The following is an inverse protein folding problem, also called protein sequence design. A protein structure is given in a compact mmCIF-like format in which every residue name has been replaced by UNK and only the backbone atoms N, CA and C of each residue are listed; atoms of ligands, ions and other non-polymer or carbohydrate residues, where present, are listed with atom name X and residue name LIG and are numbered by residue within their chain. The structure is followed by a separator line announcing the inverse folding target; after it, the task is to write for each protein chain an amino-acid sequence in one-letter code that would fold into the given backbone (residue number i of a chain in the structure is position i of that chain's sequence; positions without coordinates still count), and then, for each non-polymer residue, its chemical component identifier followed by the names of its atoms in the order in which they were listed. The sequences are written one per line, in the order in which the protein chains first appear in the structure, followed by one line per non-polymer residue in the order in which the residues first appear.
data_IF_227251061174
#
_entry.id   IF_227251061174
#
_cell.length_a   1.000
_cell.length_b   1.000
_cell.length_c   1.000
_cell.angle_alpha   90.00
_cell.angle_beta   90.00
_cell.angle_gamma   90.00
#
_symmetry.space_group_name_H-M   'P 1'
#
loop_
_entity.id
_entity.type
_entity.pdbx_description
1 polymer ?
#
# COMPACT_ATOMS: atom_id res chain seq x y z
N UNK A 1 -34.08 25.84 27.71
CA UNK A 1 -34.30 24.64 27.28
C UNK A 1 -33.44 24.72 25.43
N UNK A 2 -32.96 26.04 25.47
CA UNK A 2 -32.27 26.26 24.18
C UNK A 2 -31.06 25.65 24.61
N UNK A 3 -30.16 26.09 25.49
CA UNK A 3 -28.69 25.60 25.67
C UNK A 3 -28.29 24.09 25.91
N UNK A 4 -29.00 23.50 26.14
CA UNK A 4 -29.08 21.77 25.96
C UNK A 4 -28.93 21.02 24.68
N UNK A 5 -29.57 22.03 24.01
CA UNK A 5 -30.11 21.60 22.18
C UNK A 5 -28.98 22.35 21.22
N UNK A 6 -28.13 23.21 22.12
CA UNK A 6 -26.92 23.30 21.28
C UNK A 6 -25.66 22.53 21.28
N UNK A 7 -26.00 22.34 22.79
CA UNK A 7 -24.85 21.20 23.77
C UNK A 7 -24.87 19.32 22.75
N UNK A 8 -26.24 18.57 22.60
CA UNK A 8 -26.62 17.53 21.80
C UNK A 8 -26.60 17.64 20.71
N UNK A 9 -26.31 18.54 19.88
CA UNK A 9 -25.87 18.89 18.19
C UNK A 9 -24.42 19.11 18.14
N UNK A 10 -23.69 19.58 18.82
CA UNK A 10 -22.31 19.87 18.99
C UNK A 10 -21.69 18.48 19.56
N UNK A 11 -22.28 17.80 20.61
CA UNK A 11 -21.69 16.42 20.50
C UNK A 11 -21.84 15.30 19.77
N UNK A 12 -23.24 15.22 18.81
CA UNK A 12 -23.56 14.64 17.59
C UNK A 12 -22.36 15.12 16.40
N UNK A 13 -22.18 16.53 16.62
CA UNK A 13 -21.49 16.87 15.66
C UNK A 13 -20.03 15.94 15.81
N UNK A 14 -19.64 16.36 16.82
CA UNK A 14 -18.98 15.94 16.71
C UNK A 14 -18.04 14.48 16.50
N UNK A 15 -19.32 13.38 17.36
CA UNK A 15 -19.23 12.05 16.66
C UNK A 15 -19.45 11.68 15.30
N UNK A 16 -19.98 12.38 15.05
CA UNK A 16 -19.95 12.21 13.02
C UNK A 16 -19.16 12.92 12.71
N UNK A 17 -18.26 13.79 12.89
CA UNK A 17 -16.49 13.90 12.78
C UNK A 17 -15.63 12.91 12.55
N UNK A 18 -15.55 12.31 14.16
CA UNK A 18 -14.73 11.06 14.33
C UNK A 18 -15.13 9.63 13.75
N UNK A 19 -16.54 9.51 13.48
CA UNK A 19 -16.92 8.64 13.16
C UNK A 19 -16.25 8.40 11.18
N UNK A 20 -16.62 9.43 10.54
CA UNK A 20 -16.22 9.51 9.13
C UNK A 20 -14.79 9.73 8.86
N UNK A 21 -13.88 10.38 9.79
CA UNK A 21 -12.25 10.56 9.97
C UNK A 21 -12.24 9.12 9.64
N UNK A 22 -12.63 8.22 10.97
CA UNK A 22 -12.39 6.68 11.08
C UNK A 22 -12.52 6.22 9.84
N UNK A 23 -13.66 6.39 9.45
CA UNK A 23 -13.87 5.70 8.36
C UNK A 23 -12.87 5.96 6.84
N UNK A 24 -12.88 7.07 6.93
CA UNK A 24 -11.97 7.73 5.50
C UNK A 24 -10.69 6.95 5.66
N UNK A 25 -9.83 6.77 6.74
CA UNK A 25 -9.00 5.81 6.99
C UNK A 25 -9.05 4.91 6.71
N UNK A 26 -10.49 4.09 7.38
CA UNK A 26 -10.22 2.69 6.96
C UNK A 26 -10.11 2.06 5.21
N UNK A 27 -11.08 3.30 4.64
CA UNK A 27 -11.08 3.15 3.06
C UNK A 27 -9.94 3.34 2.77
N UNK A 28 -9.48 4.12 3.03
CA UNK A 28 -8.06 4.54 2.63
C UNK A 28 -6.77 2.90 3.15
N UNK A 29 -6.68 2.81 3.97
CA UNK A 29 -5.96 1.07 4.19
C UNK A 29 -6.32 0.30 3.06
N UNK A 30 -7.97 0.13 3.25
CA UNK A 30 -8.57 -0.69 1.99
C UNK A 30 -8.09 -0.45 0.86
N UNK A 31 -7.84 0.42 0.00
CA UNK A 31 -6.86 1.23 -1.30
C UNK A 31 -5.80 0.81 -1.19
N UNK A 32 -4.84 0.81 -0.42
CA UNK A 32 -3.48 1.29 0.25
C UNK A 32 -3.20 -0.66 0.47
N UNK A 33 -4.03 -0.93 0.88
CA UNK A 33 -3.66 -2.81 0.75
C UNK A 33 -3.85 -3.60 -0.69
N UNK A 34 -4.78 -3.25 -1.07
CA UNK A 34 -4.94 -3.81 -2.57
C UNK A 34 -3.98 -3.29 -3.51
N UNK A 35 -3.71 -1.91 -3.23
CA UNK A 35 -2.67 -1.71 -4.46
C UNK A 35 -1.47 -2.06 -4.01
N UNK A 36 -0.52 -2.79 -2.92
CA UNK A 36 0.17 -3.34 -2.44
C UNK A 36 0.18 -4.65 -3.08
N UNK A 37 -0.88 -5.59 -3.19
CA UNK A 37 -0.63 -6.88 -4.25
C UNK A 37 -0.89 -6.73 -5.56
N UNK A 38 -1.75 -5.74 -5.81
CA UNK A 38 -2.09 -5.42 -7.66
C UNK A 38 -0.12 -5.20 -8.25
N UNK A 39 -0.05 -5.90 -9.04
CA UNK A 39 1.27 -6.03 -9.55
C UNK A 39 1.27 -4.76 -10.89
N UNK A 40 2.02 -3.85 -10.40
CA UNK A 40 2.49 -2.54 -11.31
C UNK A 40 1.82 -1.41 -10.56
N UNK A 41 0.70 -1.68 -9.48
CA UNK A 41 0.43 -0.35 -8.53
C UNK A 41 1.12 -0.53 -7.29
N UNK A 42 1.46 0.45 -6.91
CA UNK A 42 2.37 0.90 -5.66
C UNK A 42 1.33 1.56 -4.70
N UNK A 43 1.00 0.50 -3.40
CA UNK A 43 0.36 1.13 -2.29
C UNK A 43 0.98 2.47 -1.93
N UNK A 44 2.32 2.42 -1.97
CA UNK A 44 2.69 3.76 -1.24
C UNK A 44 2.55 5.23 -2.01
N UNK A 45 2.19 4.71 -3.53
CA UNK A 45 1.97 6.07 -4.38
C UNK A 45 0.54 6.29 -4.63
N UNK A 46 -0.54 5.17 -4.18
CA UNK A 46 -1.94 5.42 -3.69
C UNK A 46 -2.25 6.21 -2.35
N UNK A 47 -1.10 6.07 -1.26
CA UNK A 47 -1.28 6.34 -0.11
C UNK A 47 -0.88 8.16 -0.18
N UNK A 48 0.15 8.05 -1.05
CA UNK A 48 0.77 9.97 -1.73
C UNK A 48 -0.32 10.44 -1.93
N UNK A 49 -1.32 9.99 -3.00
CA UNK A 49 -2.25 10.61 -4.21
C UNK A 49 -3.10 10.63 -2.79
N UNK A 50 -3.72 10.08 -2.20
CA UNK A 50 -5.00 10.01 -0.48
C UNK A 50 -4.24 10.90 0.13
N UNK A 51 -3.01 11.77 -0.03
CA UNK A 51 -2.54 12.66 1.00
C UNK A 51 -2.30 11.91 2.75
N UNK A 52 -2.11 10.46 2.76
CA UNK A 52 -2.30 9.51 4.07
C UNK A 52 -0.73 9.30 4.15
N UNK A 53 0.06 9.52 3.27
CA UNK A 53 1.35 9.40 3.04
C UNK A 53 2.20 9.63 4.81
N UNK A 54 1.99 11.31 4.26
CA UNK A 54 3.09 12.19 5.59
C UNK A 54 2.61 11.92 6.62
N UNK A 55 0.56 12.12 7.04
CA UNK A 55 0.65 11.62 8.31
C UNK A 55 0.51 9.71 8.81
N UNK A 56 1.18 9.08 7.73
CA UNK A 56 1.30 7.70 8.46
C UNK A 56 2.88 7.50 8.61
N UNK A 57 3.74 8.21 8.14
CA UNK A 57 5.43 8.45 8.42
C UNK A 57 5.21 9.06 9.83
N UNK A 58 4.85 10.00 9.95
CA UNK A 58 4.56 10.80 11.30
C UNK A 58 4.33 10.63 12.38
N UNK A 59 3.34 9.27 12.03
CA UNK A 59 2.96 8.51 13.10
C UNK A 59 3.15 7.12 13.41
N UNK A 60 3.96 7.03 12.84
CA UNK A 60 5.15 6.14 12.78
C UNK A 60 6.54 6.41 13.73
N UNK A 61 7.14 7.71 12.81
CA UNK A 61 7.94 8.10 13.79
C UNK A 61 8.20 8.80 15.17
N UNK A 62 6.36 8.92 15.09
CA UNK A 62 6.28 9.71 16.18
C UNK A 62 5.41 8.19 17.50
N UNK A 63 5.86 7.02 17.06
CA UNK A 63 5.02 6.23 17.87
C UNK A 63 5.76 5.87 19.06
N UNK A 64 6.89 6.32 19.57
CA UNK A 64 8.00 6.40 20.74
C UNK A 64 8.17 7.51 21.12
N UNK A 65 7.25 8.93 20.82
CA UNK A 65 6.75 10.06 21.69
C UNK A 65 5.02 9.91 22.24
N UNK A 66 4.20 9.72 21.19
CA UNK A 66 2.91 9.59 21.10
C UNK A 66 2.12 8.40 21.02
N UNK A 67 2.06 7.14 21.59
CA UNK A 67 1.94 5.77 21.61
C UNK A 67 0.25 5.63 21.27
N UNK A 68 -0.67 6.80 21.84
CA UNK A 68 -1.97 6.51 22.09
C UNK A 68 -2.10 7.20 20.81
N UNK A 69 -1.90 8.54 20.15
CA UNK A 69 -2.11 9.02 19.20
C UNK A 69 -1.68 8.35 17.79
N UNK A 70 -0.41 7.95 17.85
CA UNK A 70 0.24 7.09 16.25
C UNK A 70 -0.75 5.66 16.29
N UNK A 71 -0.64 5.09 17.75
CA UNK A 71 -2.25 3.99 17.41
C UNK A 71 -3.70 4.01 17.21
N UNK A 72 -4.09 5.00 17.56
CA UNK A 72 -5.25 5.20 17.25
C UNK A 72 -5.30 5.84 15.63
N UNK A 73 -4.46 6.23 15.61
CA UNK A 73 -3.97 6.46 13.57
C UNK A 73 -3.79 5.59 12.65
N UNK A 74 -3.00 4.52 13.35
CA UNK A 74 -2.48 3.64 12.22
C UNK A 74 -3.53 2.56 12.56
N UNK A 75 -4.38 2.11 13.82
CA UNK A 75 -5.59 1.11 13.83
C UNK A 75 -6.14 1.09 12.65
N UNK A 76 -7.01 2.12 12.27
CA UNK A 76 -8.13 2.35 11.73
C UNK A 76 -7.46 2.25 9.78
N UNK A 77 -6.22 2.35 9.48
CA UNK A 77 -5.76 2.31 8.39
C UNK A 77 -4.46 0.95 8.33
N UNK A 78 -4.82 -0.16 9.26
CA UNK A 78 -3.82 -1.19 9.43
C UNK A 78 -4.78 -2.17 9.67
N UNK A 79 -6.43 -2.02 9.68
CA UNK A 79 -7.21 -3.02 9.83
C UNK A 79 -7.61 -2.69 8.07
N UNK A 80 -7.66 -1.54 7.94
CA UNK A 80 -8.12 -1.77 6.54
C UNK A 80 -7.40 -2.06 5.72
N UNK A 81 -6.20 -2.08 5.41
CA UNK A 81 -4.72 -2.47 4.73
C UNK A 81 -5.17 -4.09 5.17
N UNK A 82 -5.15 -4.88 5.98
CA UNK A 82 -5.42 -6.07 6.11
C UNK A 82 -6.20 -6.55 5.59
N UNK A 83 -7.60 -6.06 5.85
CA UNK A 83 -8.87 -6.19 4.89
C UNK A 83 -8.93 -6.28 3.21
N UNK A 84 -8.46 -5.45 3.11
CA UNK A 84 -8.19 -5.14 1.83
C UNK A 84 -7.15 -6.12 0.89
N UNK A 85 -5.73 -6.21 1.89
CA UNK A 85 -4.57 -7.37 1.63
C UNK A 85 -5.31 -8.52 1.12
N UNK A 86 -6.28 -9.11 2.36
CA UNK A 86 -6.83 -10.70 2.05
C UNK A 86 -7.84 -10.73 1.43
N UNK A 87 -8.64 -9.59 1.16
CA UNK A 87 -9.62 -9.55 0.32
C UNK A 87 -9.05 -9.67 -1.06
N UNK A 88 -7.97 -8.80 -1.52
CA UNK A 88 -7.90 -8.84 -2.70
C UNK A 88 -6.56 -10.29 -3.08
N UNK A 89 -6.02 -10.47 -1.74
CA UNK A 89 -5.46 -11.99 -2.04
C UNK A 89 -6.35 -13.23 -2.56
N UNK A 90 -7.63 -13.10 -1.90
CA UNK A 90 -8.26 -14.51 -2.05
C UNK A 90 -8.93 -14.23 -3.47
N UNK A 91 -9.04 -12.64 -4.05
CA UNK A 91 -9.96 -12.29 -5.37
C UNK A 91 -8.88 -12.78 -6.55
N UNK A 92 -7.50 -12.63 -6.03
CA UNK A 92 -6.51 -13.11 -6.99
C UNK A 92 -6.49 -14.59 -6.91
N UNK A 93 -6.37 -15.24 -5.93
CA UNK A 93 -6.19 -16.36 -5.69
C UNK A 93 -7.07 -17.31 -6.40
N UNK A 94 -8.29 -17.16 -6.47
CA UNK A 94 -9.96 -17.22 -6.84
C UNK A 94 -9.58 -17.10 -8.65
N UNK A 95 -9.04 -16.22 -9.04
CA UNK A 95 -9.05 -15.49 -10.29
C UNK A 95 -8.10 -16.42 -10.93
N UNK A 96 -7.03 -17.12 -10.38
CA UNK A 96 -5.13 -17.90 -11.02
C UNK A 96 -5.99 -18.97 -11.25
N UNK A 97 -6.78 -19.82 -10.18
CA UNK A 97 -7.57 -21.06 -10.34
C UNK A 97 -8.19 -21.37 -11.70
N UNK A 98 -9.25 -19.90 -11.46
CA UNK A 98 -10.49 -20.34 -12.60
C UNK A 98 -10.40 -19.42 -14.12
N UNK A 99 -9.37 -18.85 -14.28
CA UNK A 99 -8.46 -18.07 -15.69
C UNK A 99 -7.15 -17.64 -15.48
N UNK A 100 -6.03 -19.09 -15.19
CA UNK A 100 -4.96 -18.83 -14.90
C UNK A 100 -4.16 -18.01 -16.20
N UNK A 101 -4.62 -17.98 -17.41
CA UNK A 101 -4.05 -17.36 -18.69
C UNK A 101 -4.40 -16.05 -18.45
N UNK A 102 -5.79 -15.78 -18.87
CA UNK A 102 -5.64 -14.37 -18.83
C UNK A 102 -5.71 -13.67 -17.83
N UNK A 103 -5.28 -13.60 -16.04
CA UNK A 103 -4.80 -13.33 -15.27
C UNK A 103 -3.20 -12.86 -15.03
N UNK A 104 -2.69 -14.22 -15.68
CA UNK A 104 -1.34 -13.72 -16.34
C UNK A 104 -0.75 -12.57 -17.07
N UNK A 105 -1.52 -12.71 -18.47
CA UNK A 105 -0.94 -11.41 -19.64
C UNK A 105 -1.93 -10.49 -18.70
N UNK A 106 -2.85 -10.16 -17.77
CA UNK A 106 -3.47 -8.76 -17.36
C UNK A 106 -2.24 -8.31 -16.04
N UNK A 107 -1.71 -9.58 -15.39
CA UNK A 107 -0.36 -9.23 -14.70
C UNK A 107 0.88 -8.34 -15.51
N UNK A 108 1.19 -9.73 -16.37
CA UNK A 108 2.32 -8.99 -17.60
C UNK A 108 1.66 -7.39 -18.20
N UNK A 109 0.59 -7.20 -18.34
CA UNK A 109 0.05 -5.79 -18.89
C UNK A 109 0.51 -5.04 -17.74
N UNK A 110 0.31 -5.11 -16.54
CA UNK A 110 -0.34 -4.18 -15.41
C UNK A 110 1.40 -3.87 -15.41
N UNK A 111 2.50 -5.01 -14.89
CA UNK A 111 4.01 -4.40 -14.69
C UNK A 111 4.38 -3.63 -16.49
N UNK A 112 3.92 -4.37 -17.22
CA UNK A 112 4.56 -3.63 -18.76
C UNK A 112 4.35 -2.04 -18.72
N UNK A 113 3.16 -2.17 -18.46
CA UNK A 113 2.38 -0.56 -18.44
C UNK A 113 2.98 0.16 -17.40
N UNK A 114 3.12 -0.10 -16.07
CA UNK A 114 4.21 0.64 -14.86
C UNK A 114 5.42 1.08 -15.38
N UNK A 115 6.30 0.34 -16.15
CA UNK A 115 7.65 0.88 -16.68
C UNK A 115 7.51 2.18 -16.78
N UNK A 116 6.85 2.61 -18.34
CA UNK A 116 7.21 4.27 -18.22
C UNK A 116 6.89 5.18 -17.21
N UNK A 117 6.13 5.01 -16.31
CA UNK A 117 5.87 5.62 -14.76
C UNK A 117 6.91 5.36 -13.90
N UNK A 118 7.67 4.56 -14.30
CA UNK A 118 8.80 4.09 -13.08
C UNK A 118 10.21 4.81 -13.24
N UNK A 119 10.72 5.27 -14.81
CA UNK A 119 11.69 5.24 -15.54
C UNK A 119 11.37 6.85 -15.75
N UNK A 120 9.81 7.43 -15.79
CA UNK A 120 9.64 9.15 -15.77
C UNK A 120 9.95 9.48 -14.25
N UNK A 121 9.60 8.75 -13.43
CA UNK A 121 9.96 9.12 -11.80
C UNK A 121 11.49 9.60 -11.49
N UNK A 122 12.31 7.94 -12.32
CA UNK A 122 13.45 7.90 -11.79
C UNK A 122 14.81 9.05 -12.64
N UNK A 123 13.84 9.06 -13.66
CA UNK A 123 14.47 10.97 -14.51
C UNK A 123 14.20 12.07 -14.26
N UNK A 124 12.59 12.36 -13.29
CA UNK A 124 12.68 13.67 -12.68
C UNK A 124 13.53 13.63 -11.64
N UNK A 125 14.16 12.61 -11.01
CA UNK A 125 15.18 12.90 -9.84
C UNK A 125 16.47 12.86 -9.67
N UNK A 126 17.00 13.12 -10.96
CA UNK A 126 18.54 13.55 -11.54
C UNK A 126 18.91 12.88 -12.52
N UNK A 127 18.20 11.73 -13.43
CA UNK A 127 18.49 11.25 -14.50
C UNK A 127 19.33 10.20 -14.59
N UNK A 128 19.41 8.98 -15.24
CA UNK A 128 20.05 7.46 -14.99
C UNK A 128 21.77 8.14 -15.05
N UNK A 129 21.91 7.42 -13.81
CA UNK A 129 23.31 7.74 -13.45
C UNK A 129 24.14 6.16 -13.35
N UNK A 130 25.42 6.18 -14.08
CA UNK A 130 25.72 4.74 -14.53
C UNK A 130 25.75 3.83 -13.13
N UNK A 131 25.80 4.03 -12.18
CA UNK A 131 25.57 3.09 -10.83
C UNK A 131 24.16 2.75 -10.65
N UNK A 132 23.19 3.61 -10.89
CA UNK A 132 21.90 2.58 -10.86
C UNK A 132 22.03 1.24 -12.15
N UNK A 133 22.52 1.11 -12.98
CA UNK A 133 22.95 0.31 -13.78
C UNK A 133 23.30 -1.09 -13.03
N UNK A 134 24.80 -0.71 -12.35
CA UNK A 134 25.27 -1.64 -11.50
C UNK A 134 24.56 -2.04 -10.37
N UNK A 135 23.58 -1.24 -9.95
CA UNK A 135 23.01 -1.61 -8.80
C UNK A 135 22.08 -2.77 -9.20
N UNK A 136 21.08 -2.10 -10.51
CA UNK A 136 19.98 -3.00 -11.04
C UNK A 136 20.61 -4.80 -11.64
N UNK A 137 21.76 -4.59 -12.35
CA UNK A 137 22.75 -6.02 -12.01
C UNK A 137 23.10 -6.83 -11.20
N UNK A 138 23.45 -6.07 -10.13
CA UNK A 138 23.84 -6.96 -9.01
C UNK A 138 22.38 -7.64 -7.95
N UNK A 139 21.19 -6.89 -8.48
CA UNK A 139 19.65 -7.12 -8.06
C UNK A 139 19.10 -8.57 -8.78
N UNK A 140 19.38 -7.76 -9.84
CA UNK A 140 19.69 -9.31 -10.88
C UNK A 140 20.19 -10.70 -10.54
N UNK A 141 21.13 -10.13 -10.43
CA UNK A 141 22.43 -11.36 -10.57
C UNK A 141 22.10 -11.81 -8.58
N UNK A 142 21.74 -11.41 -7.92
CA UNK A 142 21.61 -11.67 -6.35
C UNK A 142 19.89 -12.24 -6.73
N UNK A 143 18.95 -12.59 -7.27
CA UNK A 143 17.49 -12.91 -7.26
C UNK A 143 17.91 -14.47 -7.88
N UNK A 144 18.98 -14.21 -9.26
CA UNK A 144 19.49 -15.34 -10.00
C UNK A 144 19.73 -16.41 -9.01
N UNK A 145 21.19 -16.14 -8.50
CA UNK A 145 21.80 -16.79 -7.34
C UNK A 145 21.12 -17.27 -6.42
N UNK A 146 20.23 -16.97 -5.75
CA UNK A 146 19.14 -17.22 -5.13
C UNK A 146 18.12 -18.16 -5.63
N UNK A 147 17.92 -18.21 -6.77
CA UNK A 147 16.60 -18.82 -7.58
C UNK A 147 17.29 -20.61 -7.72
N UNK A 148 18.99 -20.23 -8.38
CA UNK A 148 19.49 -21.47 -8.23
C UNK A 148 19.94 -22.13 -7.19
N UNK A 149 19.78 -21.68 -5.71
CA UNK A 149 20.55 -22.08 -4.98
C UNK A 149 19.07 -22.60 -4.30
N UNK A 150 17.69 -22.66 -4.28
CA UNK A 150 16.53 -22.85 -4.04
C UNK A 150 16.46 -23.76 -4.87
N UNK A 151 16.45 -24.26 -6.28
CA UNK A 151 16.71 -25.51 -7.36
C UNK A 151 17.65 -26.03 -6.71
N UNK A 152 19.03 -25.90 -6.37
CA UNK A 152 19.78 -26.64 -5.61
C UNK A 152 19.18 -27.94 -4.49
N UNK A 153 19.01 -26.91 -3.71
CA UNK A 153 18.40 -27.51 -2.04
C UNK A 153 17.43 -28.28 -2.45
N UNK A 154 16.43 -27.89 -3.68
CA UNK A 154 14.78 -28.82 -3.85
C UNK A 154 15.70 -30.28 -4.78
N UNK A 155 16.92 -30.19 -4.93
CA UNK A 155 16.91 -31.38 -5.62
C UNK A 155 17.50 -32.43 -4.61
N UNK A 156 18.13 -32.22 -3.53
CA UNK A 156 18.48 -33.37 -2.53
C UNK A 156 17.18 -33.55 -1.86
#
# INVERSE_FOLDING_TARGET
MEKNKSKSQSLQNKSESGITFFLKRVIAGIVVGIGGIVPGVSGGILAVSMGIYKPMLDALAGIFKSFKRSFLFLLPLGIGGAVGLFSMSHLIEWALVNYRIPVMCLFFGLVAGGIPSLVKEANSKGGFKPSYIIATVLGALCILALTFFEKGFAAT
#
